data_IF_768183887363
#
_entry.id   IF_768183887363
#
_cell.length_a   1.000
_cell.length_b   1.000
_cell.length_c   1.000
_cell.angle_alpha   90.00
_cell.angle_beta   90.00
_cell.angle_gamma   90.00
#
_symmetry.space_group_name_H-M   'P 1'
#
loop_
_entity.id
_entity.type
_entity.pdbx_description
1 polymer ?
#
# COMPACT_ATOMS: atom_id res chain seq x y z
N UNK A 1 -25.29 -8.60 12.49
CA UNK A 1 -23.89 -8.73 13.37
C UNK A 1 -22.87 -8.02 11.48
N UNK A 2 -22.51 -6.89 12.04
CA UNK A 2 -21.17 -6.17 10.82
C UNK A 2 -20.07 -6.95 11.29
N UNK A 3 -19.44 -7.80 10.39
CA UNK A 3 -18.25 -8.15 10.37
C UNK A 3 -16.92 -7.13 11.17
N UNK A 4 -16.26 -8.15 11.69
CA UNK A 4 -15.06 -7.21 11.94
C UNK A 4 -13.83 -7.54 10.85
N UNK A 5 -12.93 -6.50 11.29
CA UNK A 5 -11.72 -6.93 10.58
C UNK A 5 -10.58 -7.82 10.76
N UNK A 6 -9.75 -8.06 10.31
CA UNK A 6 -9.10 -9.46 10.63
C UNK A 6 -7.87 -8.77 11.19
N UNK A 7 -7.34 -9.03 12.41
CA UNK A 7 -6.07 -8.29 12.70
C UNK A 7 -5.10 -9.08 12.62
N UNK A 8 -4.46 -8.88 12.13
CA UNK A 8 -3.13 -9.89 11.55
C UNK A 8 -1.68 -9.33 12.40
N UNK A 9 -1.70 -8.50 13.23
CA UNK A 9 -0.42 -7.49 13.60
C UNK A 9 -1.49 -6.48 14.50
N UNK A 10 -1.01 -6.67 15.72
CA UNK A 10 -0.83 -5.12 16.19
C UNK A 10 -0.12 -5.38 18.45
N UNK A 11 0.13 -3.78 17.74
CA UNK A 11 1.23 -3.60 18.82
C UNK A 11 1.02 -2.01 19.58
N UNK A 12 1.85 -1.34 20.29
CA UNK A 12 1.68 -0.39 20.70
C UNK A 12 1.58 0.94 19.40
N UNK A 13 2.77 0.49 18.51
CA UNK A 13 2.71 1.36 17.50
C UNK A 13 2.37 0.74 16.43
N UNK A 14 1.99 -0.37 15.77
CA UNK A 14 1.73 -0.70 14.72
C UNK A 14 0.61 -1.70 14.81
N UNK A 15 -0.16 -1.88 13.71
CA UNK A 15 -1.19 -2.27 13.34
C UNK A 15 -1.39 -2.49 11.87
N UNK A 16 -1.58 -4.03 11.52
CA UNK A 16 -1.77 -4.78 9.81
C UNK A 16 -3.03 -4.98 10.39
N UNK A 17 -4.40 -5.07 9.84
CA UNK A 17 -5.46 -5.75 9.79
C UNK A 17 -5.94 -5.67 8.27
N UNK A 18 -6.88 -6.83 7.64
CA UNK A 18 -7.72 -6.44 6.80
C UNK A 18 -9.24 -6.73 6.99
N UNK A 19 -9.34 -5.52 6.14
CA UNK A 19 -11.00 -4.97 6.50
C UNK A 19 -11.98 -5.68 5.59
N UNK A 20 -11.80 -5.73 4.02
CA UNK A 20 -12.02 -6.80 3.40
C UNK A 20 -11.07 -7.47 2.26
N UNK A 21 -11.46 -8.64 1.90
CA UNK A 21 -10.83 -9.62 0.61
C UNK A 21 -11.89 -10.63 0.04
N UNK A 22 -11.78 -10.68 -1.13
CA UNK A 22 -12.69 -11.01 -1.61
C UNK A 22 -11.96 -10.73 -3.17
N UNK A 23 -13.06 -11.58 -4.59
CA UNK A 23 -12.51 -11.76 -5.55
C UNK A 23 -11.98 -10.72 -5.99
N UNK A 24 -12.74 -9.38 -6.38
CA UNK A 24 -12.68 -8.07 -6.53
C UNK A 24 -11.61 -7.18 -5.95
N UNK A 25 -11.44 -7.41 -4.72
CA UNK A 25 -10.67 -6.24 -4.03
C UNK A 25 -10.27 -6.82 -2.80
N UNK A 26 -9.03 -6.23 -2.42
CA UNK A 26 -9.05 -6.44 -1.00
C UNK A 26 -8.59 -4.78 -0.26
N UNK A 27 -9.15 -4.45 1.07
CA UNK A 27 -8.64 -3.35 1.47
C UNK A 27 -8.07 -4.18 3.06
N UNK A 28 -6.88 -3.21 3.34
CA UNK A 28 -6.45 -3.74 5.04
C UNK A 28 -6.40 -2.08 5.28
N UNK A 29 -5.98 -2.02 6.55
CA UNK A 29 -5.55 -1.17 7.46
C UNK A 29 -4.09 -1.38 7.89
N UNK A 30 -3.49 -0.24 7.98
CA UNK A 30 -1.98 -0.22 8.02
C UNK A 30 -2.19 0.93 9.69
N UNK A 31 -0.81 0.75 10.48
CA UNK A 31 -0.41 2.03 11.30
C UNK A 31 0.94 1.46 11.75
N UNK A 32 1.75 2.58 11.45
CA UNK A 32 3.21 2.55 11.78
C UNK A 32 3.69 3.93 12.34
N UNK A 33 5.17 4.08 12.84
CA UNK A 33 5.38 4.80 13.28
C UNK A 33 5.87 5.84 12.50
N UNK A 34 6.38 6.95 12.38
CA UNK A 34 6.95 8.05 10.87
C UNK A 34 8.34 7.95 10.67
N UNK A 35 8.69 7.77 9.47
CA UNK A 35 9.88 7.76 9.10
C UNK A 35 10.36 5.79 8.90
N UNK A 36 9.25 5.55 8.31
CA UNK A 36 10.02 4.47 8.57
C UNK A 36 9.37 3.90 6.36
N UNK A 37 10.18 2.95 5.74
CA UNK A 37 10.37 2.32 4.59
C UNK A 37 9.50 1.24 4.83
N UNK A 38 8.25 1.02 3.60
CA UNK A 38 7.40 0.06 4.39
C UNK A 38 7.37 -0.48 3.14
N UNK A 39 7.71 -0.39 1.77
CA UNK A 39 7.79 -1.40 0.54
C UNK A 39 8.81 -0.61 -0.30
N UNK A 40 10.12 -1.29 -0.68
CA UNK A 40 11.11 -0.79 -1.84
C UNK A 40 9.91 -0.77 -3.37
N UNK A 41 10.63 -0.52 -4.18
CA UNK A 41 10.19 -0.55 -5.72
C UNK A 41 10.08 -1.45 -6.58
N UNK A 42 8.44 -1.68 -6.86
CA UNK A 42 8.33 -2.83 -7.01
C UNK A 42 6.78 -2.63 -8.23
N UNK A 43 6.60 -3.99 -8.64
CA UNK A 43 5.27 -3.46 -9.81
C UNK A 43 4.12 -4.54 -9.58
N UNK A 44 2.93 -4.16 -9.71
CA UNK A 44 2.02 -5.27 -9.78
C UNK A 44 0.97 -5.27 -11.29
N UNK A 45 0.47 -6.49 -11.14
CA UNK A 45 -0.19 -7.04 -12.52
C UNK A 45 -1.69 -6.53 -12.32
N UNK A 46 -1.57 -6.08 -11.14
CA UNK A 46 -3.67 -4.78 -10.48
C UNK A 46 -3.11 -4.01 -10.42
N UNK A 47 -4.05 -3.02 -10.06
CA UNK A 47 -3.57 -1.83 -9.33
C UNK A 47 -4.14 -1.23 -7.89
N UNK A 48 -3.51 -0.93 -7.51
CA UNK A 48 -3.38 -0.72 -5.83
C UNK A 48 -3.67 1.02 -5.86
N UNK A 49 -4.39 1.08 -4.59
CA UNK A 49 -4.61 2.57 -4.42
C UNK A 49 -4.05 3.02 -2.64
N UNK A 50 -4.22 4.24 -2.19
CA UNK A 50 -3.63 4.25 -1.11
C UNK A 50 -4.67 5.58 -0.52
N UNK A 51 -5.08 5.60 0.85
CA UNK A 51 -6.18 6.15 1.56
C UNK A 51 -5.61 7.06 2.89
N UNK A 52 -4.91 8.11 2.96
CA UNK A 52 -4.38 8.76 4.11
C UNK A 52 -5.35 9.10 5.34
N UNK A 53 -5.17 7.88 6.27
CA UNK A 53 -6.48 8.50 7.24
C UNK A 53 -5.57 9.61 8.60
N UNK A 54 -4.25 9.79 8.90
CA UNK A 54 -3.73 9.98 9.75
C UNK A 54 -2.11 10.28 9.23
N UNK A 55 -1.38 11.17 9.42
CA UNK A 55 0.01 11.21 9.38
C UNK A 55 0.34 11.58 8.32
N UNK A 56 1.78 11.14 7.27
CA UNK A 56 1.81 11.34 6.20
C UNK A 56 2.84 10.07 5.44
N UNK A 57 2.16 9.50 4.60
CA UNK A 57 3.24 8.77 3.44
C UNK A 57 4.04 9.13 2.11
N UNK A 58 5.31 8.94 2.33
CA UNK A 58 5.71 9.45 1.48
C UNK A 58 5.95 8.25 -0.01
N UNK A 59 5.64 8.40 -1.43
CA UNK A 59 5.93 8.06 -2.35
C UNK A 59 6.62 8.19 -3.20
N UNK A 60 7.81 7.07 -4.07
CA UNK A 60 8.55 7.48 -5.53
C UNK A 60 7.54 6.45 -6.40
N UNK A 61 7.21 7.17 -7.52
CA UNK A 61 5.98 6.95 -8.48
C UNK A 61 6.83 6.35 -9.84
N UNK A 62 6.08 5.90 -10.44
CA UNK A 62 6.62 5.76 -12.08
C UNK A 62 8.25 5.40 -12.27
N UNK A 63 8.72 5.50 -13.69
CA UNK A 63 9.42 4.99 -14.18
C UNK A 63 10.98 6.28 -14.27
N UNK A 64 10.57 7.46 -13.77
CA UNK A 64 11.03 9.01 -13.84
C UNK A 64 11.17 8.67 -11.86
N UNK A 65 10.11 7.98 -11.51
CA UNK A 65 10.73 8.00 -9.09
C UNK A 65 10.21 9.18 -8.90
N UNK A 66 9.10 10.05 -9.08
CA UNK A 66 8.57 10.99 -8.90
C UNK A 66 8.39 11.19 -7.40
N UNK A 67 8.83 11.91 -6.90
CA UNK A 67 8.24 12.14 -5.20
C UNK A 67 7.14 12.62 -4.98
N UNK A 68 6.17 12.43 -4.01
CA UNK A 68 4.92 12.50 -3.65
C UNK A 68 4.98 12.06 -1.97
N UNK A 69 4.23 13.41 -1.26
CA UNK A 69 4.08 13.29 0.03
C UNK A 69 2.63 13.65 0.26
N UNK A 70 1.94 12.64 0.90
CA UNK A 70 0.36 12.62 0.97
C UNK A 70 0.31 12.94 2.55
N UNK A 71 -0.63 13.81 2.91
CA UNK A 71 -1.32 14.29 4.61
C UNK A 71 -2.57 13.87 4.46
N UNK A 72 -3.22 13.35 5.30
CA UNK A 72 -4.27 13.08 6.00
C UNK A 72 -5.30 13.61 5.21
N UNK A 73 -6.48 12.55 4.26
CA UNK A 73 -7.51 13.13 3.26
C UNK A 73 -6.90 12.79 1.67
N UNK A 74 -5.47 12.57 1.86
CA UNK A 74 -4.92 12.55 0.62
C UNK A 74 -5.21 10.77 0.00
N UNK A 75 -5.35 11.00 -1.42
CA UNK A 75 -5.65 9.56 -2.17
C UNK A 75 -4.26 9.48 -3.18
N UNK A 76 -4.13 8.21 -3.42
CA UNK A 76 -2.96 7.82 -4.63
C UNK A 76 -3.15 6.36 -5.62
N UNK A 77 -4.08 6.63 -6.44
CA UNK A 77 -4.17 5.22 -6.98
C UNK A 77 -3.11 5.00 -8.39
N UNK A 78 -2.48 4.01 -8.15
CA UNK A 78 -1.43 3.58 -9.18
C UNK A 78 -1.56 2.24 -9.85
N UNK A 79 -1.49 2.65 -11.35
CA UNK A 79 -2.18 1.36 -12.30
C UNK A 79 -1.40 0.59 -12.26
N UNK A 80 -1.81 -0.74 -12.96
CA UNK A 80 -0.60 -2.16 -12.73
C UNK A 80 0.42 -1.38 -13.68
N UNK A 81 1.69 -2.30 -13.28
CA UNK A 81 3.17 -1.53 -14.45
C UNK A 81 3.31 -0.42 -14.00
N UNK A 82 2.70 0.31 -13.07
CA UNK A 82 3.91 1.58 -12.34
C UNK A 82 4.10 1.55 -11.22
N UNK A 83 5.80 1.56 -11.57
CA UNK A 83 6.60 1.29 -10.14
C UNK A 83 5.95 2.30 -9.16
N UNK A 84 6.13 1.60 -7.87
CA UNK A 84 5.88 2.30 -6.67
C UNK A 84 6.26 1.91 -5.50
N UNK A 85 6.94 2.97 -4.71
CA UNK A 85 7.99 2.25 -3.14
C UNK A 85 7.20 3.31 -2.26
N UNK A 86 6.87 3.29 -1.18
CA UNK A 86 6.31 4.15 -0.48
C UNK A 86 6.85 3.66 1.16
N UNK A 87 6.67 4.68 2.33
CA UNK A 87 6.54 4.43 3.17
C UNK A 87 6.33 5.94 4.06
N UNK A 88 6.16 5.56 5.53
CA UNK A 88 5.54 6.86 6.45
C UNK A 88 6.59 7.82 6.03
N UNK A 89 6.08 8.53 6.11
CA UNK A 89 7.21 10.52 6.39
C UNK A 89 6.77 10.99 7.69
N UNK A 90 7.49 11.97 7.59
CA UNK A 90 7.38 12.89 9.49
C UNK A 90 7.71 11.91 10.50
N UNK A 91 7.77 12.92 12.02
CA UNK A 91 8.09 12.44 12.88
C UNK A 91 6.72 11.74 13.92
N UNK A 92 5.37 11.80 13.15
CA UNK A 92 4.13 11.36 13.91
C UNK A 92 3.96 9.91 13.30
N UNK A 93 3.39 9.45 14.24
CA UNK A 93 2.23 7.96 13.11
C UNK A 93 1.16 7.88 12.26
N UNK A 94 1.72 7.05 11.59
CA UNK A 94 0.44 7.24 10.13
C UNK A 94 -0.31 6.00 10.27
N UNK A 95 -1.50 6.42 9.69
CA UNK A 95 -2.32 5.01 9.36
C UNK A 95 -3.08 5.65 8.13
N UNK A 96 -3.00 4.49 7.16
CA UNK A 96 -3.81 4.48 6.12
C UNK A 96 -4.29 2.86 5.50
N UNK A 97 -4.96 3.24 4.37
CA UNK A 97 -5.60 1.98 4.07
C UNK A 97 -5.07 1.58 3.01
N UNK A 98 -4.99 0.55 2.00
CA UNK A 98 -4.40 0.33 0.88
C UNK A 98 -5.41 -0.97 0.77
N UNK A 99 -5.61 -0.63 -0.79
CA UNK A 99 -6.80 -1.35 -1.51
C UNK A 99 -6.45 -1.56 -2.63
N UNK A 100 -5.68 -3.34 -3.05
CA UNK A 100 -5.65 -3.81 -4.01
C UNK A 100 -7.05 -4.47 -5.02
N UNK A 101 -6.78 -3.70 -6.29
CA UNK A 101 -8.29 -4.49 -7.60
C UNK A 101 -7.91 -4.97 -8.65
N UNK A 102 -7.99 -6.25 -8.59
CA UNK A 102 -8.07 -7.26 -7.62
C UNK A 102 -6.93 -7.34 -6.22
N UNK A 103 -7.28 -8.20 -5.51
CA UNK A 103 -6.74 -8.52 -4.59
C UNK A 103 -5.29 -8.78 -4.71
N UNK A 104 -5.10 -9.85 -5.75
CA UNK A 104 -3.91 -10.37 -6.17
C UNK A 104 -2.90 -11.21 -5.31
N UNK A 105 -3.83 -11.78 -4.78
CA UNK A 105 -2.99 -12.69 -3.49
C UNK A 105 -2.40 -12.01 -2.24
N UNK A 106 -2.60 -10.48 -1.89
CA UNK A 106 -2.13 -9.70 -1.21
C UNK A 106 -2.97 -10.53 0.10
N UNK A 107 -3.95 -10.95 0.42
CA UNK A 107 -4.62 -10.91 1.78
C UNK A 107 -3.79 -12.21 2.28
N UNK A 108 -3.66 -13.11 1.14
CA UNK A 108 -3.27 -14.50 1.42
C UNK A 108 -1.87 -14.10 1.86
N UNK A 109 -0.87 -13.05 1.15
CA UNK A 109 0.81 -12.70 1.46
C UNK A 109 1.02 -12.51 2.68
N UNK A 110 -0.08 -11.58 3.23
CA UNK A 110 -0.24 -10.34 4.63
C UNK A 110 -0.41 -11.70 5.76
N UNK A 111 -1.49 -12.83 5.35
CA UNK A 111 -1.57 -13.52 6.72
C UNK A 111 -0.30 -14.48 6.55
N UNK A 112 0.05 -14.89 5.16
CA UNK A 112 1.93 -15.57 5.42
C UNK A 112 2.62 -14.65 6.07
N UNK A 113 2.59 -13.55 6.43
CA UNK A 113 4.05 -12.69 7.05
C UNK A 113 3.58 -13.09 8.46
N UNK A 114 2.31 -13.04 8.86
CA UNK A 114 2.45 -13.45 10.20
C UNK A 114 2.78 -15.13 11.16
N UNK A 115 2.38 -15.43 9.62
CA UNK A 115 2.72 -17.08 10.30
C UNK A 115 3.69 -18.31 9.96
N UNK A 116 4.71 -16.57 9.58
CA UNK A 116 5.62 -16.89 8.61
C UNK A 116 6.07 -18.06 7.57
N UNK A 117 5.22 -17.96 6.72
CA UNK A 117 4.98 -18.92 5.33
C UNK A 117 4.86 -17.87 4.49
N UNK A 118 5.73 -18.22 3.59
CA UNK A 118 5.80 -17.22 2.11
C UNK A 118 4.85 -17.53 1.11
N UNK A 119 4.26 -16.87 0.79
CA UNK A 119 3.17 -17.12 -0.19
C UNK A 119 3.49 -15.96 -1.49
N UNK A 120 3.07 -16.55 -2.73
CA UNK A 120 3.76 -15.73 -3.93
C UNK A 120 2.09 -15.29 -3.82
N UNK A 121 2.36 -13.95 -5.07
CA UNK A 121 1.97 -13.00 -5.05
C UNK A 121 1.91 -12.17 -6.15
N UNK A 122 0.57 -11.12 -7.02
CA UNK A 122 0.88 -10.54 -8.04
C UNK A 122 2.04 -9.22 -7.63
N UNK A 123 3.34 -9.36 -7.45
CA UNK A 123 4.15 -8.58 -7.38
C UNK A 123 5.77 -8.91 -8.07
N UNK A 124 6.16 -7.81 -8.82
CA UNK A 124 7.42 -8.47 -9.78
C UNK A 124 8.20 -7.06 -9.69
N UNK A 125 10.00 -7.25 -9.65
CA UNK A 125 10.62 -6.32 -9.71
C UNK A 125 10.38 -5.23 -11.08
N UNK A 126 11.12 -4.04 -10.54
CA UNK A 126 10.69 -3.01 -11.73
C UNK A 126 11.34 -3.17 -12.84
N UNK A 127 10.60 -3.62 -14.03
CA UNK A 127 11.55 -3.56 -15.14
C UNK A 127 13.04 -3.02 -15.81
N UNK A 128 13.78 -3.08 -16.37
CA UNK A 128 14.96 -2.53 -16.53
C UNK A 128 14.80 -0.93 -17.19
N UNK A 129 13.79 -0.89 -18.22
CA UNK A 129 13.03 0.41 -18.51
C UNK A 129 12.21 1.60 -17.03
N UNK A 130 12.17 0.92 -16.47
CA UNK A 130 11.41 1.63 -14.65
C UNK A 130 9.86 1.55 -15.14
N UNK A 131 9.37 0.77 -16.20
CA UNK A 131 7.81 0.52 -16.12
C UNK A 131 6.77 1.91 -16.72
N UNK A 132 5.87 1.73 -16.67
CA UNK A 132 5.42 3.00 -17.09
C UNK A 132 5.25 4.50 -15.79
N UNK A 133 4.96 5.41 -16.67
CA UNK A 133 5.10 6.77 -16.24
C UNK A 133 4.19 7.06 -15.06
N UNK A 134 4.74 7.85 -14.21
CA UNK A 134 4.10 8.55 -13.18
C UNK A 134 2.79 9.21 -13.43
N UNK A 135 2.49 9.85 -14.49
CA UNK A 135 1.25 10.57 -15.41
C UNK A 135 -0.18 9.73 -15.33
N UNK A 136 0.10 7.91 -15.17
CA UNK A 136 -0.58 7.12 -15.18
C UNK A 136 -1.12 7.04 -13.69
N UNK A 137 -0.90 7.75 -12.58
CA UNK A 137 -1.35 7.61 -11.41
C UNK A 137 -2.27 8.46 -11.18
N UNK A 138 -3.44 8.43 -10.57
CA UNK A 138 -4.38 9.12 -9.93
C UNK A 138 -3.79 9.66 -8.64
N UNK A 139 -3.23 11.23 -8.40
CA UNK A 139 -3.22 11.51 -7.09
C UNK A 139 -3.95 12.52 -6.64
N UNK A 140 -4.60 12.77 -5.36
CA UNK A 140 -5.05 13.67 -5.09
C UNK A 140 -4.77 14.09 -3.73
N UNK A 141 -4.57 15.48 -3.46
CA UNK A 141 -3.96 16.02 -1.99
C UNK A 141 -4.87 15.59 -0.83
N UNK A 142 -6.24 15.96 -1.05
CA UNK A 142 -7.13 15.86 0.11
C UNK A 142 -8.74 15.18 -0.48
N UNK A 143 -9.64 14.61 -0.23
CA UNK A 143 -10.57 14.56 -0.01
C UNK A 143 -11.85 15.58 -0.52
#
# INVERSE_FOLDING_TARGET
MAPKPEVLLRTEDREGSILVANEALSITYARRPGGERVTGPHVHGHAEAFYVLEGELAFEIGAEGESITLGAGGFVAVPSGVAHSYGTAGDRPARWLVIHAPDGGFAAFMRGLVDGVQVDWDIAPVPPDGGLTAERAIVLASL
#
